data_IF_791907156282
#
_entry.id   IF_791907156282
#
_cell.length_a   1.000
_cell.length_b   1.000
_cell.length_c   1.000
_cell.angle_alpha   90.00
_cell.angle_beta   90.00
_cell.angle_gamma   90.00
#
_symmetry.space_group_name_H-M   'P 1'
#
loop_
_entity.id
_entity.type
_entity.pdbx_description
1 polymer ?
#
# COMPACT_ATOMS: atom_id res chain seq x y z
N UNK A 1 13.14 31.57 58.07
CA UNK A 1 13.24 30.42 58.55
C UNK A 1 12.91 29.21 58.24
N UNK A 2 13.59 28.46 57.17
CA UNK A 2 15.06 28.16 57.28
C UNK A 2 14.90 26.64 57.66
N UNK A 3 15.32 25.90 56.22
CA UNK A 3 15.56 24.34 56.30
C UNK A 3 16.01 23.87 55.10
N UNK A 4 17.68 23.89 54.71
CA UNK A 4 17.35 23.16 53.60
C UNK A 4 18.17 21.83 53.37
N UNK A 5 18.33 20.99 52.62
CA UNK A 5 19.20 20.21 52.30
C UNK A 5 19.19 18.60 52.57
N UNK A 6 19.75 17.94 51.70
CA UNK A 6 20.58 17.63 51.20
C UNK A 6 20.30 16.58 49.63
N UNK A 7 21.07 16.86 48.35
CA UNK A 7 21.61 16.24 47.46
C UNK A 7 22.48 15.09 47.50
N UNK A 8 21.98 14.62 46.44
CA UNK A 8 22.84 13.33 46.08
C UNK A 8 23.25 12.98 44.64
N UNK A 9 24.68 13.43 44.44
CA UNK A 9 24.94 12.75 42.73
C UNK A 9 25.86 11.25 43.16
N UNK A 10 25.35 10.42 41.82
CA UNK A 10 26.42 9.69 41.65
C UNK A 10 26.62 9.11 39.87
N UNK A 11 27.94 9.31 40.01
CA UNK A 11 28.24 9.21 38.10
C UNK A 11 28.44 7.47 38.35
N UNK A 12 28.67 7.30 36.70
CA UNK A 12 29.39 5.72 37.21
C UNK A 12 29.30 5.15 35.64
N UNK A 13 29.69 5.15 34.22
CA UNK A 13 30.13 3.83 33.47
C UNK A 13 28.94 3.68 32.72
N UNK A 14 29.04 3.43 31.23
CA UNK A 14 30.29 3.23 30.35
C UNK A 14 30.53 2.05 30.19
N UNK A 15 30.10 1.50 29.03
CA UNK A 15 30.17 0.31 28.44
C UNK A 15 30.32 0.19 26.57
N UNK A 16 31.30 0.66 26.07
CA UNK A 16 30.87 0.19 24.65
C UNK A 16 31.96 -1.00 24.18
N UNK A 17 31.05 -2.00 23.82
CA UNK A 17 31.67 -2.94 22.79
C UNK A 17 32.20 -2.84 21.81
N UNK A 18 33.39 -2.87 21.22
CA UNK A 18 34.13 -3.22 20.25
C UNK A 18 34.60 -4.38 19.85
N UNK A 19 33.94 -4.30 18.67
CA UNK A 19 33.87 -6.38 18.43
C UNK A 19 35.11 -5.84 16.68
N UNK A 20 36.65 -6.38 17.38
CA UNK A 20 37.90 -6.43 16.57
C UNK A 20 37.37 -7.88 15.61
N UNK A 21 37.15 -7.69 14.52
CA UNK A 21 37.42 -7.82 12.88
C UNK A 21 39.02 -8.56 12.82
N UNK A 22 39.38 -9.51 13.09
CA UNK A 22 40.57 -10.34 12.50
C UNK A 22 40.16 -10.95 11.29
N UNK A 23 40.96 -10.56 10.45
CA UNK A 23 41.38 -11.08 8.92
C UNK A 23 42.03 -12.61 8.86
N UNK A 24 41.55 -13.43 8.50
CA UNK A 24 42.15 -14.48 7.67
C UNK A 24 42.15 -14.78 6.39
N UNK A 25 43.02 -14.65 6.07
CA UNK A 25 43.60 -15.21 4.53
C UNK A 25 43.86 -16.54 4.44
N UNK A 26 43.35 -17.22 3.53
CA UNK A 26 43.23 -18.73 2.82
C UNK A 26 43.46 -18.81 1.19
N UNK A 27 44.16 -19.05 0.84
CA UNK A 27 44.61 -19.06 -0.55
C UNK A 27 44.84 -20.71 -1.28
N UNK A 28 44.35 -20.98 -2.25
CA UNK A 28 44.52 -22.08 -3.41
C UNK A 28 44.68 -23.53 -3.20
N UNK A 29 43.74 -24.01 -3.52
CA UNK A 29 44.38 -25.63 -4.65
C UNK A 29 43.38 -25.68 -5.89
N UNK A 30 43.08 -25.33 -6.96
CA UNK A 30 43.55 -26.30 -8.21
C UNK A 30 42.93 -27.47 -8.20
N UNK A 31 42.03 -27.67 -9.26
CA UNK A 31 42.26 -28.86 -9.49
C UNK A 31 41.34 -28.52 -11.19
N UNK A 32 42.29 -29.28 -12.06
CA UNK A 32 42.01 -29.30 -13.46
C UNK A 32 41.15 -30.34 -14.05
N UNK A 33 40.33 -30.74 -14.75
CA UNK A 33 39.79 -31.43 -15.80
C UNK A 33 39.56 -30.57 -16.93
N UNK A 34 40.46 -31.50 -18.23
CA UNK A 34 40.67 -31.87 -19.42
C UNK A 34 40.14 -32.90 -20.21
N UNK A 35 39.02 -32.77 -20.90
CA UNK A 35 39.01 -33.91 -21.79
C UNK A 35 37.34 -33.83 -22.25
N UNK A 36 36.78 -34.18 -23.58
CA UNK A 36 37.27 -33.93 -25.19
C UNK A 36 36.02 -33.81 -25.90
N UNK A 37 36.56 -32.98 -27.30
CA UNK A 37 35.38 -32.86 -28.17
C UNK A 37 35.79 -34.49 -29.26
N UNK A 38 34.24 -34.40 -29.65
CA UNK A 38 34.44 -35.40 -30.72
C UNK A 38 33.89 -35.36 -32.03
N UNK A 39 34.30 -35.64 -32.68
CA UNK A 39 34.29 -35.48 -34.06
C UNK A 39 33.22 -36.26 -34.56
N UNK A 40 32.30 -35.23 -35.64
CA UNK A 40 31.65 -36.11 -36.57
C UNK A 40 31.46 -35.04 -37.91
N UNK A 41 31.78 -35.35 -39.09
CA UNK A 41 31.72 -34.93 -40.40
C UNK A 41 30.98 -36.37 -41.09
N UNK A 42 30.41 -35.24 -42.29
CA UNK A 42 29.57 -35.53 -43.43
C UNK A 42 28.70 -35.10 -43.49
N UNK A 43 27.98 -34.32 -44.76
CA UNK A 43 28.88 -34.14 -46.13
C UNK A 43 28.42 -32.93 -47.30
N UNK A 44 29.38 -33.30 -47.72
CA UNK A 44 28.94 -31.38 -48.44
C UNK A 44 27.71 -32.10 -49.88
N UNK A 45 27.11 -31.11 -50.16
CA UNK A 45 26.67 -30.40 -51.02
C UNK A 45 27.01 -28.96 -51.76
N UNK A 46 27.61 -28.53 -52.45
CA UNK A 46 27.89 -27.14 -53.45
C UNK A 46 27.39 -27.06 -54.06
N UNK A 47 26.24 -25.35 -54.14
CA UNK A 47 25.97 -24.90 -55.23
C UNK A 47 26.63 -23.40 -55.24
N UNK A 48 27.55 -23.11 -56.42
CA UNK A 48 28.37 -21.68 -56.75
C UNK A 48 26.81 -20.46 -56.64
N UNK A 49 27.39 -20.21 -55.96
CA UNK A 49 27.21 -18.63 -56.35
C UNK A 49 28.44 -17.80 -56.31
N UNK A 50 28.39 -16.64 -58.01
CA UNK A 50 30.06 -16.21 -58.09
C UNK A 50 29.48 -14.63 -57.39
N UNK A 51 30.86 -14.34 -57.09
CA UNK A 51 31.05 -13.17 -56.76
C UNK A 51 30.66 -11.88 -57.60
N UNK A 52 29.91 -10.97 -57.32
CA UNK A 52 29.87 -10.04 -58.58
C UNK A 52 30.39 -8.66 -56.71
N UNK A 53 31.67 -8.10 -57.41
CA UNK A 53 32.36 -6.83 -57.18
C UNK A 53 31.68 -6.05 -57.72
N UNK A 54 30.41 -4.96 -56.99
CA UNK A 54 30.16 -3.63 -57.47
C UNK A 54 30.34 -2.79 -56.32
N UNK A 55 31.04 -1.74 -56.50
CA UNK A 55 31.63 -0.70 -56.12
C UNK A 55 30.46 0.33 -55.27
N UNK A 56 31.25 0.79 -54.20
CA UNK A 56 30.42 1.28 -53.27
C UNK A 56 30.39 2.91 -53.57
N UNK A 57 29.05 3.71 -54.18
CA UNK A 57 28.81 4.99 -54.30
C UNK A 57 27.16 5.35 -54.53
N UNK A 58 27.19 5.88 -53.03
CA UNK A 58 25.60 6.20 -52.80
C UNK A 58 25.40 6.42 -51.48
N UNK A 59 25.14 7.35 -51.02
CA UNK A 59 24.91 8.01 -49.36
C UNK A 59 23.50 7.32 -49.92
N UNK A 60 22.78 6.78 -49.44
CA UNK A 60 21.35 6.44 -48.92
C UNK A 60 21.20 7.41 -47.61
N UNK A 61 20.18 7.73 -47.53
CA UNK A 61 20.10 8.80 -46.05
C UNK A 61 19.49 7.61 -45.01
N UNK A 62 19.95 7.46 -43.77
CA UNK A 62 19.57 6.34 -43.28
C UNK A 62 18.52 6.80 -42.62
N UNK A 63 17.40 6.44 -43.37
CA UNK A 63 16.19 7.09 -42.32
C UNK A 63 15.85 6.94 -41.06
N UNK A 64 15.60 7.37 -39.99
CA UNK A 64 15.69 7.36 -38.87
C UNK A 64 15.30 6.24 -38.26
N UNK A 65 15.84 5.44 -37.80
CA UNK A 65 14.90 4.01 -36.76
C UNK A 65 14.02 4.15 -36.24
N UNK A 66 12.94 4.39 -36.43
CA UNK A 66 11.86 4.94 -35.50
C UNK A 66 11.52 3.94 -34.38
N UNK A 67 12.02 4.01 -33.17
CA UNK A 67 12.16 3.42 -32.32
C UNK A 67 10.61 3.25 -31.65
N UNK A 68 9.79 2.24 -32.05
CA UNK A 68 8.54 1.60 -31.90
C UNK A 68 8.55 1.44 -30.41
N UNK A 69 9.28 2.26 -29.32
CA UNK A 69 9.11 1.77 -27.93
C UNK A 69 9.62 2.84 -27.49
N UNK A 70 8.41 3.47 -26.56
CA UNK A 70 8.70 5.00 -25.81
C UNK A 70 9.34 4.69 -24.65
N UNK A 71 10.49 4.73 -24.04
CA UNK A 71 11.63 5.07 -23.17
C UNK A 71 10.86 6.10 -22.53
N UNK A 72 11.02 5.91 -21.04
CA UNK A 72 10.71 6.71 -20.36
C UNK A 72 11.92 7.16 -20.46
N UNK A 73 12.36 8.54 -19.70
CA UNK A 73 13.30 9.29 -19.30
C UNK A 73 14.40 8.83 -18.48
N UNK A 74 14.05 7.99 -17.51
CA UNK A 74 15.10 7.15 -16.54
C UNK A 74 15.24 5.68 -16.57
N UNK A 75 14.99 4.78 -17.84
CA UNK A 75 14.91 3.83 -17.93
C UNK A 75 16.27 2.78 -18.82
N UNK A 76 17.27 4.16 -19.32
CA UNK A 76 18.14 3.34 -19.81
C UNK A 76 18.95 2.15 -19.33
N UNK A 77 18.79 1.77 -18.12
CA UNK A 77 19.74 0.65 -17.45
C UNK A 77 19.19 -0.39 -17.14
N UNK A 78 17.54 -0.77 -17.77
CA UNK A 78 16.78 -1.82 -16.84
C UNK A 78 16.34 -2.41 -18.01
N UNK A 79 16.02 -3.85 -17.33
CA UNK A 79 15.80 -4.60 -18.85
C UNK A 79 14.36 -4.53 -19.09
N UNK A 80 13.96 -5.11 -20.24
CA UNK A 80 12.73 -4.93 -20.86
C UNK A 80 11.59 -5.35 -19.89
N UNK A 81 10.94 -5.02 -19.17
CA UNK A 81 9.45 -6.53 -19.17
C UNK A 81 9.18 -7.32 -20.29
N UNK A 82 9.11 -8.58 -20.15
CA UNK A 82 8.28 -8.76 -20.42
C UNK A 82 6.60 -8.40 -20.68
N UNK A 83 5.52 -8.34 -21.98
CA UNK A 83 4.46 -7.87 -22.01
C UNK A 83 3.50 -8.04 -21.14
N UNK A 84 3.81 -9.23 -20.30
CA UNK A 84 3.04 -10.20 -19.15
C UNK A 84 3.46 -9.82 -17.63
N UNK A 85 4.57 -8.79 -17.77
CA UNK A 85 5.14 -8.96 -16.61
C UNK A 85 4.64 -7.57 -15.83
N UNK A 86 4.57 -7.60 -14.83
CA UNK A 86 4.13 -5.79 -14.02
C UNK A 86 5.27 -4.85 -13.90
N UNK A 87 5.18 -3.65 -13.61
CA UNK A 87 6.76 -2.83 -13.65
C UNK A 87 6.49 -1.76 -13.22
N UNK A 88 7.36 -1.68 -12.05
CA UNK A 88 7.56 -0.66 -11.21
C UNK A 88 8.45 0.98 -12.03
N UNK A 89 7.50 2.22 -11.95
CA UNK A 89 8.50 3.19 -12.00
C UNK A 89 7.88 4.51 -10.75
N UNK A 90 9.09 5.76 -10.80
CA UNK A 90 8.67 7.07 -10.08
C UNK A 90 7.40 7.33 -11.47
N UNK A 91 6.41 7.82 -10.91
CA UNK A 91 5.39 8.58 -11.78
C UNK A 91 5.87 10.18 -11.77
N UNK A 92 6.14 10.63 -13.09
CA UNK A 92 6.08 11.96 -13.17
C UNK A 92 4.52 12.38 -13.18
N UNK A 93 5.14 13.41 -12.10
CA UNK A 93 3.16 14.27 -11.76
C UNK A 93 3.81 15.69 -11.59
N UNK A 94 2.75 16.37 -11.95
CA UNK A 94 3.07 17.88 -11.78
C UNK A 94 1.31 18.47 -11.09
N UNK A 95 1.80 19.85 -11.14
CA UNK A 95 0.45 20.65 -11.04
C UNK A 95 0.59 21.23 -9.65
N UNK A 96 -0.07 21.48 -8.42
CA UNK A 96 -0.17 21.57 -7.32
C UNK A 96 -0.05 20.28 -6.07
N UNK A 97 1.02 19.95 -5.89
CA UNK A 97 1.68 19.15 -5.60
C UNK A 97 1.23 19.06 -4.30
N UNK A 98 1.01 18.14 -2.68
CA UNK A 98 1.24 18.35 -1.64
C UNK A 98 2.41 19.32 -1.21
N UNK A 99 3.70 19.19 -2.11
CA UNK A 99 4.82 19.74 -1.15
C UNK A 99 5.54 19.13 -0.07
N UNK A 100 5.15 18.64 0.35
CA UNK A 100 5.62 17.99 1.45
C UNK A 100 5.36 16.12 2.19
N UNK A 101 6.33 15.59 2.51
CA UNK A 101 6.20 14.48 3.23
C UNK A 101 4.60 14.01 3.22
N UNK A 102 3.99 12.92 3.55
CA UNK A 102 3.14 12.60 3.91
C UNK A 102 2.49 11.06 4.42
N UNK A 103 2.46 10.58 5.78
CA UNK A 103 2.15 9.32 5.97
C UNK A 103 0.81 9.51 6.52
N UNK A 104 0.13 8.62 6.98
CA UNK A 104 -1.35 7.96 7.39
C UNK A 104 -2.53 8.88 6.81
N UNK A 105 -2.32 9.26 5.49
CA UNK A 105 -3.54 10.04 4.94
C UNK A 105 -4.29 8.73 4.58
N UNK A 106 -5.44 8.97 4.27
CA UNK A 106 -6.11 8.34 2.83
C UNK A 106 -6.86 8.64 1.83
N UNK A 107 -6.58 7.79 0.83
CA UNK A 107 -6.61 8.07 -0.79
C UNK A 107 -8.41 7.26 -1.04
N UNK A 108 -9.29 8.51 -1.66
CA UNK A 108 -10.19 7.53 -2.05
C UNK A 108 -10.78 7.85 -3.68
N UNK A 109 -10.73 6.90 -4.68
CA UNK A 109 -10.87 7.25 -6.20
C UNK A 109 -12.33 7.62 -6.12
N UNK A 110 -12.45 8.84 -7.25
CA UNK A 110 -13.56 9.12 -6.94
C UNK A 110 -13.81 9.16 -8.61
N UNK A 111 -14.43 8.59 -9.63
CA UNK A 111 -13.78 8.50 -11.20
C UNK A 111 -12.60 8.14 -11.47
N UNK A 112 -11.54 9.35 -12.09
CA UNK A 112 -10.26 8.85 -12.40
C UNK A 112 -8.82 9.79 -11.48
N UNK A 113 -10.12 10.15 -10.34
CA UNK A 113 -9.06 11.05 -9.46
C UNK A 113 -9.43 11.17 -8.08
N UNK A 114 -8.26 10.78 -7.67
CA UNK A 114 -7.79 10.36 -6.13
C UNK A 114 -7.79 11.80 -5.25
N UNK A 115 -8.39 11.47 -4.24
CA UNK A 115 -8.79 12.48 -3.58
C UNK A 115 -8.27 11.71 -2.07
N UNK A 116 -6.90 12.75 -1.63
CA UNK A 116 -6.01 12.85 -0.88
C UNK A 116 -6.76 13.30 0.18
N UNK A 117 -6.52 13.02 1.65
CA UNK A 117 -6.82 13.86 2.77
C UNK A 117 -6.24 13.41 4.00
N UNK A 118 -5.65 14.57 4.67
CA UNK A 118 -4.91 14.53 6.09
C UNK A 118 -3.54 14.02 6.09
N UNK A 119 -3.33 12.74 7.11
CA UNK A 119 -1.97 12.34 7.45
C UNK A 119 -1.31 13.53 8.08
N UNK A 120 -0.11 12.81 8.03
CA UNK A 120 1.25 13.79 8.84
C UNK A 120 2.53 14.14 8.41
N UNK A 121 3.25 15.06 8.91
CA UNK A 121 4.28 14.48 9.03
C UNK A 121 5.36 14.47 10.35
N UNK A 122 6.52 15.37 10.21
CA UNK A 122 6.85 15.73 11.70
C UNK A 122 6.72 16.81 12.43
N UNK A 123 5.63 17.91 11.82
CA UNK A 123 5.62 18.95 11.98
C UNK A 123 4.11 19.29 12.96
N UNK A 124 3.41 17.68 12.30
CA UNK A 124 1.59 17.63 12.82
C UNK A 124 0.91 16.88 11.09
N UNK A 125 -0.81 17.22 12.21
CA UNK A 125 -1.71 16.60 11.16
C UNK A 125 -2.04 17.66 10.18
N UNK A 126 -2.12 17.39 9.15
CA UNK A 126 -3.49 18.09 7.99
C UNK A 126 -4.69 18.16 7.97
N UNK A 127 -5.26 18.69 7.55
CA UNK A 127 -6.66 18.81 6.96
C UNK A 127 -7.20 19.10 5.97
N UNK A 128 -6.03 19.39 4.80
CA UNK A 128 -6.02 19.71 3.29
C UNK A 128 -6.72 18.35 2.23
N UNK A 129 -7.45 18.59 1.17
CA UNK A 129 -7.53 18.07 0.50
C UNK A 129 -6.76 17.94 -0.85
N UNK A 130 -6.08 16.98 -1.29
CA UNK A 130 -5.60 16.84 -2.52
C UNK A 130 -5.95 16.29 -3.62
N UNK A 131 -6.48 16.69 -4.79
CA UNK A 131 -7.16 16.29 -5.55
C UNK A 131 -5.63 15.61 -7.07
N UNK A 132 -5.75 13.87 -7.16
CA UNK A 132 -4.84 13.53 -7.87
C UNK A 132 -5.58 12.84 -9.42
N UNK A 133 -5.17 13.96 -10.31
CA UNK A 133 -6.30 13.06 -11.92
C UNK A 133 -4.59 12.37 -12.01
N UNK A 134 -5.24 10.86 -12.48
CA UNK A 134 -4.28 9.84 -12.85
C UNK A 134 -4.51 9.46 -14.63
N UNK A 135 -4.89 9.89 -14.55
CA UNK A 135 -5.38 10.07 -16.13
C UNK A 135 -3.95 11.53 -16.66
N UNK A 136 -4.30 12.48 -16.46
CA UNK A 136 -3.78 13.84 -16.73
C UNK A 136 -2.29 13.75 -15.94
N UNK A 137 -2.27 12.84 -14.74
CA UNK A 137 -1.34 13.08 -14.06
C UNK A 137 -1.00 14.44 -13.04
N UNK A 138 -2.18 14.87 -12.93
CA UNK A 138 -2.09 16.00 -12.96
C UNK A 138 -2.76 16.23 -11.09
N UNK A 139 -1.58 17.41 -10.07
CA UNK A 139 -1.78 17.68 -8.50
C UNK A 139 -3.26 18.79 -8.82
N UNK A 140 -4.07 18.92 -8.15
CA UNK A 140 -5.04 20.27 -7.59
C UNK A 140 -4.78 19.85 -6.51
N UNK A 141 -5.04 21.29 -5.48
CA UNK A 141 -5.59 21.59 -4.11
C UNK A 141 -6.70 22.53 -4.39
N UNK A 142 -8.18 21.95 -4.60
CA UNK A 142 -9.44 22.65 -4.76
C UNK A 142 -9.55 23.34 -2.86
N UNK A 143 -10.18 24.37 -2.86
CA UNK A 143 -10.77 25.21 -1.84
C UNK A 143 -11.88 24.38 -1.37
N UNK A 144 -11.78 24.09 0.01
CA UNK A 144 -12.61 22.99 0.74
C UNK A 144 -13.78 23.96 1.32
N UNK A 145 -15.06 23.58 1.94
CA UNK A 145 -15.62 24.62 2.39
C UNK A 145 -16.82 23.57 3.32
N UNK A 146 -17.32 24.82 4.21
CA UNK A 146 -18.06 24.26 5.31
C UNK A 146 -17.75 23.43 6.35
N UNK A 147 -18.07 22.29 7.29
CA UNK A 147 -17.31 21.38 8.55
C UNK A 147 -16.13 20.97 8.34
N UNK A 148 -14.87 21.25 8.05
CA UNK A 148 -13.94 20.79 7.39
C UNK A 148 -13.48 19.95 8.67
N UNK A 149 -13.13 18.55 8.74
CA UNK A 149 -12.91 17.67 9.84
C UNK A 149 -11.28 18.58 10.26
N UNK A 150 -11.11 18.44 11.39
CA UNK A 150 -10.11 18.87 12.08
C UNK A 150 -8.51 17.96 11.48
N UNK A 151 -7.32 18.47 11.64
CA UNK A 151 -6.41 17.94 11.13
C UNK A 151 -6.34 16.16 11.75
N UNK A 152 -6.30 15.16 11.35
CA UNK A 152 -5.41 13.88 11.58
C UNK A 152 -5.12 13.08 10.80
N UNK A 153 -4.75 12.05 11.15
CA UNK A 153 -4.06 10.58 10.29
C UNK A 153 -4.81 9.62 10.69
N UNK A 154 -4.48 8.13 9.96
CA UNK A 154 -4.87 7.20 10.13
C UNK A 154 -6.22 7.22 10.97
N UNK A 155 -7.13 7.69 9.96
CA UNK A 155 -8.73 7.91 9.99
C UNK A 155 -9.09 6.74 8.50
N UNK A 156 -10.42 6.43 8.30
CA UNK A 156 -10.82 5.66 7.15
C UNK A 156 -11.79 7.26 6.21
N UNK A 157 -11.58 6.72 4.77
CA UNK A 157 -12.69 7.52 3.96
C UNK A 157 -13.31 6.34 2.74
N UNK A 158 -14.71 6.71 2.84
CA UNK A 158 -15.42 5.65 2.47
C UNK A 158 -16.33 6.19 1.27
N UNK A 159 -16.19 5.77 0.05
CA UNK A 159 -17.34 6.39 -1.10
C UNK A 159 -18.51 5.81 -1.40
N UNK A 160 -19.52 6.63 -1.06
CA UNK A 160 -20.83 6.13 -1.36
C UNK A 160 -21.81 7.43 -2.54
N UNK A 161 -21.30 6.81 -3.28
CA UNK A 161 -21.81 7.44 -4.55
C UNK A 161 -21.09 8.24 -5.33
N UNK A 162 -21.25 10.10 -4.72
CA UNK A 162 -20.84 11.29 -4.66
C UNK A 162 -19.89 11.58 -4.19
N UNK A 163 -20.19 11.07 -2.10
CA UNK A 163 -19.75 11.53 -0.91
C UNK A 163 -18.91 10.81 -0.48
N UNK A 164 -17.80 11.27 -0.09
CA UNK A 164 -17.06 10.30 0.85
C UNK A 164 -17.69 10.89 2.51
N UNK A 165 -17.64 9.18 2.80
CA UNK A 165 -17.89 9.53 4.54
C UNK A 165 -16.85 9.51 5.15
N UNK A 166 -16.04 10.14 5.79
CA UNK A 166 -14.67 9.93 6.43
C UNK A 166 -15.10 10.01 7.97
N UNK A 167 -14.18 9.03 8.36
CA UNK A 167 -14.36 8.50 9.64
C UNK A 167 -13.36 8.70 10.35
N UNK A 168 -13.22 9.30 11.35
CA UNK A 168 -12.28 10.75 11.96
C UNK A 168 -10.88 9.80 12.57
N UNK A 169 -9.78 10.14 12.59
CA UNK A 169 -8.75 9.20 13.26
C UNK A 169 -8.19 10.36 14.19
N UNK A 170 -7.00 10.16 14.45
CA UNK A 170 -6.68 11.52 15.53
C UNK A 170 -5.51 12.32 15.18
N UNK A 171 -5.12 13.12 15.98
CA UNK A 171 -3.89 13.97 16.09
C UNK A 171 -3.43 14.06 17.78
N UNK A 172 -2.08 13.77 17.83
CA UNK A 172 -1.46 13.81 18.64
C UNK A 172 -1.88 12.78 19.93
N UNK A 173 -1.92 13.36 21.09
CA UNK A 173 -3.21 12.61 22.14
C UNK A 173 -4.38 12.37 21.79
N UNK A 174 -4.78 13.09 20.80
CA UNK A 174 -6.35 13.06 20.47
C UNK A 174 -6.86 12.51 19.46
N UNK A 175 -7.91 11.49 20.08
CA UNK A 175 -8.28 10.31 19.00
C UNK A 175 -10.10 11.22 18.73
N UNK A 176 -10.75 10.93 17.61
CA UNK A 176 -11.58 11.59 17.18
C UNK A 176 -13.07 10.13 16.74
N UNK A 177 -14.15 10.55 17.19
CA UNK A 177 -15.35 9.67 16.63
C UNK A 177 -16.17 10.16 16.11
N UNK A 178 -15.76 11.15 15.55
CA UNK A 178 -16.60 12.13 14.66
C UNK A 178 -16.65 11.44 13.20
N UNK A 179 -17.81 11.13 12.65
CA UNK A 179 -17.61 11.01 11.20
C UNK A 179 -18.14 12.40 9.99
N UNK A 180 -17.92 12.62 9.02
CA UNK A 180 -17.61 13.64 8.12
C UNK A 180 -18.17 13.66 6.98
N UNK A 181 -18.74 14.20 6.27
CA UNK A 181 -19.04 14.01 4.92
C UNK A 181 -19.12 15.02 3.98
N UNK A 182 -18.05 14.31 2.92
CA UNK A 182 -17.69 15.14 1.61
C UNK A 182 -18.45 15.16 0.24
N UNK A 183 -18.98 16.26 0.10
CA UNK A 183 -19.36 16.35 -1.36
C UNK A 183 -18.47 16.03 -2.27
N UNK A 184 -18.27 15.27 -3.15
CA UNK A 184 -17.17 15.57 -4.07
C UNK A 184 -17.66 16.68 -5.20
N UNK A 185 -18.71 16.95 -5.35
CA UNK A 185 -19.34 17.85 -6.17
C UNK A 185 -19.26 19.26 -6.07
N UNK A 186 -19.81 19.44 -4.57
CA UNK A 186 -19.75 21.11 -4.21
C UNK A 186 -18.64 21.41 -3.51
N UNK A 187 -17.69 20.30 -3.37
CA UNK A 187 -16.48 20.52 -2.35
C UNK A 187 -17.13 21.05 -0.92
N UNK A 188 -17.86 20.29 -0.22
CA UNK A 188 -18.37 21.05 1.19
C UNK A 188 -18.28 19.57 1.94
N UNK A 189 -17.59 20.35 3.08
CA UNK A 189 -18.06 18.92 4.26
C UNK A 189 -19.13 19.27 4.93
N UNK A 190 -19.55 18.67 5.84
CA UNK A 190 -20.76 18.58 6.39
C UNK A 190 -20.59 17.58 7.79
N UNK A 191 -20.54 18.17 8.97
CA UNK A 191 -21.02 17.14 9.88
C UNK A 191 -21.73 16.42 10.06
N UNK A 192 -21.26 14.96 10.20
CA UNK A 192 -22.55 13.85 9.95
C UNK A 192 -23.81 13.81 11.29
N UNK A 193 -24.96 13.99 10.53
CA UNK A 193 -25.90 13.90 11.78
C UNK A 193 -26.26 12.66 12.28
N UNK A 194 -25.68 11.75 13.67
CA UNK A 194 -25.68 10.57 13.36
C UNK A 194 -26.63 10.23 14.97
N UNK A 195 -27.72 8.92 14.53
CA UNK A 195 -28.86 8.51 15.28
C UNK A 195 -27.73 7.75 16.57
N UNK A 196 -28.34 8.09 17.59
CA UNK A 196 -27.20 7.07 18.62
C UNK A 196 -26.36 7.37 19.25
N UNK A 197 -25.43 6.30 19.17
CA UNK A 197 -24.22 6.62 20.43
C UNK A 197 -22.52 5.99 19.06
N UNK A 198 -22.20 6.98 19.17
CA UNK A 198 -20.76 6.80 18.09
C UNK A 198 -19.89 5.82 18.68
N UNK A 199 -18.93 4.96 17.97
CA UNK A 199 -18.07 4.27 18.39
C UNK A 199 -17.20 5.09 19.15
N UNK A 200 -16.47 4.41 20.49
CA UNK A 200 -15.45 4.94 21.07
C UNK A 200 -14.11 5.72 19.94
N UNK A 201 -13.70 7.06 20.23
CA UNK A 201 -12.83 7.35 19.62
C UNK A 201 -11.98 6.49 19.26
N UNK A 202 -10.96 6.92 17.89
CA UNK A 202 -10.08 5.70 17.73
C UNK A 202 -9.12 6.49 16.39
N UNK A 203 -8.11 5.91 15.99
CA UNK A 203 -7.79 5.69 14.86
C UNK A 203 -6.70 4.73 14.47
N UNK A 204 -6.03 4.35 12.97
CA UNK A 204 -6.06 3.24 12.70
C UNK A 204 -6.24 2.11 12.45
N UNK A 205 -7.52 2.51 12.86
CA UNK A 205 -9.06 1.18 12.20
C UNK A 205 -9.38 0.73 10.96
N UNK A 206 -9.48 0.60 10.49
CA UNK A 206 -9.65 -0.35 8.60
C UNK A 206 -11.59 -0.23 8.44
N UNK A 207 -11.83 0.02 7.48
CA UNK A 207 -13.07 0.59 7.15
C UNK A 207 -13.61 -0.57 5.45
N UNK A 208 -14.89 -1.28 5.77
CA UNK A 208 -14.89 -1.67 4.18
C UNK A 208 -16.79 -1.44 3.95
N UNK A 209 -16.90 -1.20 2.77
CA UNK A 209 -18.72 -0.93 2.65
C UNK A 209 -19.42 -2.29 1.88
N UNK A 210 -20.61 -2.82 3.04
CA UNK A 210 -21.01 -3.71 2.30
C UNK A 210 -22.59 -3.95 2.59
N UNK A 211 -23.14 -3.57 1.75
CA UNK A 211 -24.98 -3.80 1.51
C UNK A 211 -25.49 -2.75 2.08
N UNK A 212 -24.99 -1.48 2.00
CA UNK A 212 -25.39 -0.07 2.54
C UNK A 212 -24.93 0.00 4.07
N UNK A 213 -23.36 -1.00 4.91
CA UNK A 213 -23.30 -0.70 5.93
C UNK A 213 -21.81 -0.19 5.37
N UNK A 214 -20.85 0.74 6.53
CA UNK A 214 -19.64 0.62 6.48
C UNK A 214 -18.95 -0.08 7.59
N UNK A 215 -18.73 -1.15 7.57
CA UNK A 215 -18.02 -1.61 8.47
C UNK A 215 -16.30 -1.60 9.16
N UNK A 216 -16.56 -0.70 10.26
CA UNK A 216 -15.31 -0.80 10.69
C UNK A 216 -15.03 -1.41 12.01
N UNK A 217 -13.13 -2.18 11.79
CA UNK A 217 -12.96 -2.90 12.36
C UNK A 217 -11.69 -2.41 13.24
N UNK A 218 -11.18 -2.47 14.69
CA UNK A 218 -10.03 -2.54 15.39
C UNK A 218 -9.51 -0.74 15.84
N UNK A 219 -8.32 -0.82 15.51
CA UNK A 219 -7.90 0.37 15.63
C UNK A 219 -7.45 0.60 16.96
N UNK A 220 -6.78 1.86 17.61
CA UNK A 220 -6.78 2.02 18.98
C UNK A 220 -7.15 3.63 19.48
N UNK A 221 -7.43 3.38 20.90
CA UNK A 221 -8.25 4.51 21.75
C UNK A 221 -7.40 5.08 22.44
N UNK A 222 -6.11 5.13 22.29
CA UNK A 222 -5.35 5.91 23.12
C UNK A 222 -4.60 4.95 24.38
N UNK A 223 -5.40 4.47 24.53
CA UNK A 223 -4.89 3.40 25.96
C UNK A 223 -4.75 2.20 25.46
N UNK A 224 -5.39 1.65 24.84
CA UNK A 224 -4.96 0.04 24.42
C UNK A 224 -5.74 0.00 22.66
N UNK A 225 -5.23 -0.85 21.98
CA UNK A 225 -5.71 -1.36 20.92
C UNK A 225 -7.10 -1.98 20.84
N UNK A 226 -7.93 -1.88 19.95
CA UNK A 226 -9.04 -2.18 20.04
C UNK A 226 -9.37 -3.87 19.00
N UNK A 227 -10.80 -4.84 19.06
CA UNK A 227 -11.14 -5.37 18.19
C UNK A 227 -12.59 -5.33 17.89
N UNK A 228 -13.25 -4.59 18.22
CA UNK A 228 -14.28 -4.28 18.18
C UNK A 228 -15.24 -4.30 16.85
N UNK A 229 -16.21 -4.55 16.38
CA UNK A 229 -17.01 -4.39 14.74
C UNK A 229 -17.78 -3.34 15.44
N UNK A 230 -17.82 -2.11 14.32
CA UNK A 230 -19.01 -1.51 14.54
C UNK A 230 -19.53 -1.46 13.08
N UNK A 231 -20.90 -1.00 12.77
CA UNK A 231 -21.69 -0.65 11.29
C UNK A 231 -22.77 0.42 11.09
N UNK A 232 -21.68 1.18 10.13
CA UNK A 232 -22.72 2.65 9.95
C UNK A 232 -23.79 2.32 8.88
N UNK A 233 -24.90 2.50 9.36
CA UNK A 233 -25.82 2.56 8.03
C UNK A 233 -25.66 3.45 7.41
N UNK A 234 -25.72 3.15 5.85
CA UNK A 234 -25.82 3.91 4.67
C UNK A 234 -26.75 3.59 3.79
N UNK A 235 -27.85 2.87 4.12
CA UNK A 235 -27.70 2.18 2.94
C UNK A 235 -29.68 3.11 2.40
N UNK A 236 -30.07 4.00 2.89
CA UNK A 236 -31.00 5.48 2.16
C UNK A 236 -29.92 6.54 2.36
N UNK A 237 -28.52 6.48 2.10
CA UNK A 237 -27.95 8.02 1.64
C UNK A 237 -27.10 8.00 3.43
N UNK A 238 -26.80 9.50 3.21
CA UNK A 238 -26.08 10.14 3.87
C UNK A 238 -26.64 10.86 5.13
N UNK A 239 -28.01 11.47 5.19
CA UNK A 239 -28.30 12.06 5.74
C UNK A 239 -29.05 11.55 7.00
N UNK A 240 -29.20 10.43 7.24
CA UNK A 240 -29.92 10.04 8.10
C UNK A 240 -28.65 8.60 8.49
N UNK A 241 -28.12 8.78 9.30
CA UNK A 241 -26.64 7.55 9.88
C UNK A 241 -27.19 7.40 11.12
N UNK A 242 -26.70 5.69 11.44
CA UNK A 242 -26.67 5.36 12.50
C UNK A 242 -25.92 4.37 12.56
N UNK A 243 -24.76 4.57 14.02
CA UNK A 243 -23.77 3.57 14.28
C UNK A 243 -24.97 2.23 14.70
N UNK A 244 -24.22 1.02 14.91
CA UNK A 244 -24.51 -0.09 15.77
C UNK A 244 -23.07 -0.71 15.91
N UNK A 245 -23.11 -1.10 17.17
CA UNK A 245 -21.97 -2.26 17.38
C UNK A 245 -22.16 -3.51 17.13
N UNK A 246 -21.63 -4.09 16.34
CA UNK A 246 -21.78 -5.51 15.91
C UNK A 246 -21.19 -6.65 16.90
N UNK A 247 -21.44 -7.27 16.88
CA UNK A 247 -21.42 -8.75 17.83
C UNK A 247 -21.19 -9.71 17.05
N UNK A 248 -20.05 -10.25 17.20
CA UNK A 248 -19.23 -10.98 16.47
C UNK A 248 -19.18 -12.39 17.27
N UNK A 249 -19.33 -13.64 16.38
CA UNK A 249 -19.14 -14.73 16.52
C UNK A 249 -17.65 -15.26 16.27
N UNK A 250 -17.15 -17.08 17.39
CA UNK A 250 -16.20 -17.80 17.04
C UNK A 250 -14.88 -16.93 17.02
N UNK A 251 -13.54 -17.50 16.72
CA UNK A 251 -12.21 -16.92 17.61
C UNK A 251 -12.23 -15.74 16.89
N UNK A 252 -12.19 -14.64 17.77
CA UNK A 252 -11.90 -13.23 16.91
C UNK A 252 -10.20 -13.35 16.84
N UNK A 253 -9.88 -12.15 16.32
CA UNK A 253 -8.36 -11.45 16.04
C UNK A 253 -8.10 -11.08 17.20
N UNK A 254 -7.04 -10.63 17.61
CA UNK A 254 -6.68 -9.81 18.41
C UNK A 254 -6.42 -8.10 18.25
N UNK A 255 -6.62 -7.66 19.16
CA UNK A 255 -6.62 -6.08 19.22
C UNK A 255 -5.75 -5.88 18.28
N UNK A 256 -5.98 -4.93 17.15
CA UNK A 256 -4.98 -4.66 16.38
C UNK A 256 -5.21 -3.27 15.58
N UNK A 257 -4.55 -2.04 15.64
CA UNK A 257 -4.11 -1.08 14.48
C UNK A 257 -3.06 -1.15 13.48
N UNK A 258 -3.67 0.08 12.01
CA UNK A 258 -2.67 -0.44 11.36
C UNK A 258 -2.54 -2.05 10.79
N UNK A 259 -3.98 -2.39 10.40
CA UNK A 259 -3.89 -3.88 9.82
C UNK A 259 -4.84 -3.32 8.41
N UNK A 260 -4.58 -3.71 7.66
CA UNK A 260 -5.49 -3.64 6.60
C UNK A 260 -6.80 -4.62 6.66
N UNK A 261 -7.66 -3.86 5.63
CA UNK A 261 -9.12 -4.61 5.41
C UNK A 261 -9.72 -4.17 4.09
N UNK A 262 -9.91 -5.52 3.37
CA UNK A 262 -10.43 -5.30 2.35
C UNK A 262 -11.91 -6.42 2.09
N UNK A 263 -12.69 -5.39 1.32
CA UNK A 263 -14.18 -6.47 1.29
C UNK A 263 -14.20 -7.00 -0.25
N UNK A 264 -14.48 -8.59 0.66
CA UNK A 264 -14.06 -10.08 -0.84
C UNK A 264 -15.59 -10.56 -0.88
N UNK A 265 -16.13 -10.32 -2.00
CA UNK A 265 -17.54 -10.68 -1.52
C UNK A 265 -18.18 -10.51 -0.68
N UNK A 266 -18.61 -11.25 0.56
CA UNK A 266 -19.74 -11.28 1.70
C UNK A 266 -18.02 -11.18 3.16
N UNK A 267 -17.25 -11.08 3.16
CA UNK A 267 -16.17 -11.21 3.68
C UNK A 267 -15.27 -9.79 3.76
N UNK A 268 -14.93 -9.21 5.14
CA UNK A 268 -14.05 -8.44 5.19
C UNK A 268 -12.47 -9.41 5.66
N UNK A 269 -11.29 -9.33 4.96
CA UNK A 269 -10.38 -9.69 4.70
C UNK A 269 -9.65 -9.11 5.55
N UNK A 270 -8.85 -9.25 6.61
CA UNK A 270 -8.38 -8.39 7.78
C UNK A 270 -6.79 -9.08 7.59
N UNK A 271 -5.58 -8.28 7.29
CA UNK A 271 -4.84 -9.06 7.56
C UNK A 271 -3.40 -8.25 8.16
N UNK A 272 -2.73 -8.78 9.27
CA UNK A 272 -1.65 -8.04 10.27
C UNK A 272 -1.90 -7.21 11.27
N UNK A 273 -1.22 -6.00 11.01
CA UNK A 273 -1.62 -4.94 12.29
C UNK A 273 -0.44 -4.92 13.62
N UNK A 274 -1.03 -4.64 14.26
CA UNK A 274 -0.17 -4.71 15.56
C UNK A 274 -1.13 -3.92 16.93
N UNK A 275 -0.49 -4.79 18.11
CA UNK A 275 -1.51 -4.00 19.26
C UNK A 275 -0.41 -2.99 20.20
N UNK A 276 1.10 -2.60 19.33
CA UNK A 276 1.46 -1.95 19.99
C UNK A 276 3.12 -2.19 20.84
N UNK A 277 2.74 -3.63 21.03
CA UNK A 277 3.79 -4.69 21.56
C UNK A 277 3.93 -5.54 20.10
N UNK A 278 3.38 -6.27 19.64
CA UNK A 278 3.68 -7.21 18.65
C UNK A 278 3.43 -7.13 17.39
N UNK A 279 3.50 -7.47 16.35
CA UNK A 279 3.79 -6.99 14.87
C UNK A 279 2.95 -8.13 14.40
N UNK A 280 1.82 -8.88 14.02
CA UNK A 280 0.85 -9.27 13.56
C UNK A 280 1.29 -9.89 11.82
N UNK A 281 0.94 -11.38 11.89
CA UNK A 281 1.61 -12.19 10.65
C UNK A 281 0.06 -12.95 10.09
N UNK A 282 -0.92 -12.82 11.05
CA UNK A 282 -2.13 -13.68 10.65
C UNK A 282 -3.49 -12.56 9.55
N UNK A 283 -3.94 -13.51 9.03
CA UNK A 283 -5.13 -13.49 7.95
C UNK A 283 -6.32 -13.83 8.74
N UNK A 284 -7.46 -12.93 8.54
CA UNK A 284 -8.83 -13.04 9.44
C UNK A 284 -9.42 -12.73 8.23
N UNK A 285 -11.07 -13.44 8.19
CA UNK A 285 -12.05 -14.02 7.60
C UNK A 285 -13.27 -12.86 8.39
N UNK A 286 -14.27 -11.78 8.48
CA UNK A 286 -15.20 -12.10 9.00
C UNK A 286 -16.48 -12.00 7.94
N UNK A 287 -17.13 -12.71 7.91
CA UNK A 287 -18.43 -12.55 7.24
C UNK A 287 -19.57 -12.10 7.86
N UNK A 288 -19.78 -11.04 7.22
CA UNK A 288 -20.24 -9.75 7.25
C UNK A 288 -22.18 -9.95 7.32
N UNK A 289 -22.33 -10.85 6.42
CA UNK A 289 -23.56 -11.71 6.75
C UNK A 289 -24.38 -12.38 8.16
N UNK A 290 -22.91 -13.24 8.35
CA UNK A 290 -23.23 -13.82 9.71
C UNK A 290 -22.70 -13.63 10.86
N UNK A 291 -21.96 -12.63 10.74
CA UNK A 291 -21.09 -11.57 12.06
C UNK A 291 -19.42 -12.85 12.26
N UNK A 292 -19.25 -14.18 11.45
CA UNK A 292 -18.39 -14.52 12.03
C UNK A 292 -16.80 -14.91 11.69
N UNK A 293 -16.15 -14.87 12.73
CA UNK A 293 -14.94 -14.65 12.35
C UNK A 293 -14.08 -15.82 12.02
N UNK A 294 -13.00 -16.04 10.86
CA UNK A 294 -12.37 -17.54 10.78
C UNK A 294 -11.21 -17.16 10.72
N UNK A 295 -10.13 -18.12 10.87
CA UNK A 295 -8.90 -17.22 10.90
C UNK A 295 -8.17 -18.06 9.79
N UNK A 296 -7.52 -17.68 8.77
CA UNK A 296 -6.73 -18.45 7.59
C UNK A 296 -6.26 -19.29 7.75
N UNK A 297 -5.91 -20.56 6.99
CA UNK A 297 -4.79 -21.45 7.58
C UNK A 297 -3.57 -20.98 6.32
N UNK A 298 -2.42 -20.61 6.94
CA UNK A 298 -1.49 -20.18 6.01
C UNK A 298 -0.20 -21.37 5.67
N UNK A 299 0.21 -21.62 5.06
CA UNK A 299 1.55 -22.41 4.79
C UNK A 299 3.03 -21.63 5.10
N UNK A 300 2.91 -20.31 4.89
CA UNK A 300 3.73 -19.45 4.95
C UNK A 300 3.45 -17.92 5.48
N UNK A 301 3.58 -17.67 6.73
CA UNK A 301 3.21 -16.19 7.32
C UNK A 301 4.30 -14.80 7.18
N UNK A 302 3.57 -13.89 7.56
CA UNK A 302 4.37 -12.89 7.15
C UNK A 302 3.89 -11.59 7.89
N UNK A 303 4.86 -10.88 8.86
CA UNK A 303 4.65 -9.93 9.57
C UNK A 303 4.57 -8.92 8.90
N UNK A 304 3.26 -7.93 9.20
CA UNK A 304 3.10 -6.94 8.20
C UNK A 304 2.24 -5.34 9.21
N UNK A 305 2.94 -4.57 9.44
CA UNK A 305 2.06 -2.87 10.12
C UNK A 305 2.33 -2.01 9.07
N UNK A 306 1.43 -1.04 8.64
CA UNK A 306 1.20 0.17 8.23
C UNK A 306 1.29 -0.33 6.33
N UNK A 307 1.19 -1.57 6.04
CA UNK A 307 1.37 -1.61 5.01
C UNK A 307 -0.07 -1.26 4.20
N UNK A 308 -0.07 -1.24 2.84
CA UNK A 308 -1.51 -1.31 2.08
C UNK A 308 -1.49 -2.79 1.36
N UNK A 309 -3.13 -3.21 1.30
CA UNK A 309 -3.64 -4.02 0.29
C UNK A 309 -4.71 -3.56 -0.38
N UNK A 310 -4.17 -4.09 -1.75
CA UNK A 310 -4.78 -3.30 -2.86
C UNK A 310 -5.53 -4.77 -3.54
N UNK A 311 -6.76 -5.23 -3.59
CA UNK A 311 -7.43 -5.79 -4.42
C UNK A 311 -7.16 -5.47 -5.85
N UNK A 312 -6.74 -6.67 -6.67
CA UNK A 312 -6.37 -6.92 -8.19
C UNK A 312 -6.76 -8.30 -8.53
N UNK A 313 -7.81 -8.06 -9.19
CA UNK A 313 -8.80 -10.09 -9.50
C UNK A 313 -9.02 -10.66 -8.56
N UNK A 314 -8.29 -11.60 -8.30
CA UNK A 314 -8.49 -12.59 -7.82
C UNK A 314 -6.75 -12.49 -6.83
N UNK A 315 -6.23 -11.31 -6.23
CA UNK A 315 -5.55 -11.17 -5.59
C UNK A 315 -5.21 -10.01 -4.84
N UNK A 316 -4.67 -9.76 -3.49
CA UNK A 316 -4.69 -9.06 -2.56
C UNK A 316 -3.07 -8.64 -2.67
N UNK A 317 -2.54 -7.26 -3.20
CA UNK A 317 -1.11 -6.70 -3.41
C UNK A 317 -0.97 -6.10 -2.36
N UNK A 318 -0.15 -6.85 -1.45
CA UNK A 318 0.25 -6.38 -0.29
C UNK A 318 1.23 -5.78 -0.39
N UNK A 319 1.53 -4.50 -0.15
CA UNK A 319 2.98 -3.55 -0.52
C UNK A 319 3.37 -2.78 0.98
N UNK A 320 4.66 -3.49 0.83
CA UNK A 320 5.26 -2.55 2.17
C UNK A 320 5.20 -2.83 3.22
N UNK A 321 5.10 -1.69 4.59
CA UNK A 321 5.36 -1.76 5.55
C UNK A 321 5.89 -2.37 6.51
N UNK A 322 5.96 -2.63 7.80
CA UNK A 322 6.86 -2.91 9.06
C UNK A 322 6.44 -4.29 9.42
N UNK A 323 7.36 -5.28 9.34
CA UNK A 323 7.97 -6.35 10.02
C UNK A 323 7.97 -7.16 11.09
N UNK A 324 8.28 -5.93 11.95
CA UNK A 324 8.79 -6.16 13.61
C UNK A 324 10.34 -5.41 13.39
N UNK A 325 10.58 -5.87 12.47
CA UNK A 325 12.52 -5.24 12.60
C UNK A 325 12.53 -3.85 11.91
N UNK A 326 12.29 -3.96 10.15
CA UNK A 326 12.75 -2.94 9.63
C UNK A 326 11.19 -3.16 8.53
N UNK A 327 10.97 -2.04 7.57
CA UNK A 327 10.34 -1.72 6.67
C UNK A 327 10.42 -2.77 5.77
N UNK A 328 9.20 -3.12 5.29
CA UNK A 328 10.08 -3.99 3.68
C UNK A 328 9.47 -3.61 2.27
N UNK A 329 10.27 -3.79 1.51
CA UNK A 329 10.32 -3.33 0.07
C UNK A 329 9.01 -3.93 -0.55
N UNK A 330 8.99 -5.37 0.03
CA UNK A 330 8.53 -6.70 -0.77
C UNK A 330 7.10 -6.03 -1.08
N UNK A 331 6.56 -7.11 -2.29
CA UNK A 331 5.10 -7.10 -3.00
C UNK A 331 5.12 -8.54 -2.62
N UNK A 332 4.26 -8.44 -1.91
CA UNK A 332 2.93 -10.09 -1.47
C UNK A 332 1.90 -9.80 -2.54
N UNK A 333 1.80 -11.64 -2.36
CA UNK A 333 0.43 -11.68 -3.01
C UNK A 333 -0.39 -12.45 -2.65
N UNK A 334 -1.59 -12.14 -1.62
CA UNK A 334 -2.49 -12.79 -1.47
C UNK A 334 -3.58 -13.67 -2.25
N UNK A 335 -3.36 -15.05 -2.80
CA UNK A 335 -4.77 -15.24 -3.87
C UNK A 335 -5.67 -15.74 -2.81
N UNK A 336 -6.87 -15.21 -3.39
CA UNK A 336 -7.90 -14.95 -2.59
C UNK A 336 -8.83 -16.58 -3.49
N UNK A 337 -7.88 -17.21 -3.89
CA UNK A 337 -8.82 -18.76 -4.51
C UNK A 337 -8.54 -19.61 -3.82
N UNK A 338 -6.68 -19.50 -3.69
CA UNK A 338 -5.83 -20.94 -2.99
C UNK A 338 -6.19 -20.41 -1.12
N UNK A 339 -6.26 -18.98 -1.01
CA UNK A 339 -6.13 -18.36 0.40
C UNK A 339 -4.79 -19.06 0.87
N UNK A 340 -3.60 -18.56 -0.13
CA UNK A 340 -2.23 -18.53 0.36
C UNK A 340 -1.42 -17.48 -0.81
N UNK A 341 -0.16 -17.34 -0.06
CA UNK A 341 0.58 -16.44 -0.40
C UNK A 341 1.63 -16.93 -1.76
N UNK A 342 1.53 -16.43 -2.48
CA UNK A 342 2.24 -16.30 -4.09
C UNK A 342 3.34 -14.93 -4.16
N UNK A 343 4.12 -15.34 -5.05
CA UNK A 343 5.22 -14.37 -5.09
C UNK A 343 5.56 -14.41 -7.13
N UNK A 344 5.10 -13.40 -7.53
CA UNK A 344 5.03 -12.68 -9.10
C UNK A 344 6.28 -11.59 -9.01
N UNK A 345 7.64 -11.86 -9.94
CA UNK A 345 8.17 -11.19 -10.50
C UNK A 345 7.20 -9.06 -11.22
N UNK A 346 7.92 -8.45 -10.12
CA UNK A 346 7.67 -7.16 -10.81
C UNK A 346 9.34 -6.35 -11.34
N UNK A 347 9.33 -5.64 -12.55
CA UNK A 347 10.50 -5.10 -13.45
C UNK A 347 10.43 -3.75 -12.35
N UNK A 348 11.28 -3.42 -13.18
CA UNK A 348 11.99 -1.35 -13.32
C UNK A 348 12.22 -1.43 -11.81
N UNK A 349 12.16 0.10 -11.41
CA UNK A 349 12.70 0.52 -10.02
C UNK A 349 11.58 0.31 -8.89
N UNK A 350 11.99 -0.63 -8.46
CA UNK A 350 10.96 -0.97 -6.86
C UNK A 350 10.87 0.65 -5.97
N UNK A 351 10.03 0.99 -5.46
CA UNK A 351 9.76 2.20 -4.63
C UNK A 351 10.73 1.33 -3.29
N UNK A 352 11.53 2.88 -2.77
CA UNK A 352 12.19 1.96 -1.64
C UNK A 352 11.06 1.38 -0.29
N UNK A 353 11.58 0.89 0.28
CA UNK A 353 10.85 0.36 1.64
C UNK A 353 9.82 1.73 2.46
N UNK A 354 8.98 1.38 2.80
CA UNK A 354 7.79 1.84 3.43
C UNK A 354 6.98 1.50 4.01
N UNK A 355 6.49 2.25 4.87
CA UNK A 355 4.99 2.28 5.62
C UNK A 355 4.05 3.39 5.51
N UNK A 356 3.05 3.29 6.01
CA UNK A 356 1.82 4.62 6.02
C UNK A 356 1.54 5.03 5.25
N UNK A 357 1.75 4.73 3.64
CA UNK A 357 1.45 5.62 2.30
C UNK A 357 0.09 4.30 2.29
N UNK A 358 -0.49 5.29 0.97
CA UNK A 358 -1.48 5.09 0.34
C UNK A 358 -1.38 4.04 -0.59
N UNK A 359 -2.14 3.23 -1.50
CA UNK A 359 -2.38 2.85 -2.60
C UNK A 359 -3.68 2.92 -3.00
N UNK A 360 -3.79 2.92 -4.78
CA UNK A 360 -4.97 2.73 -5.13
C UNK A 360 -5.22 2.44 -6.28
N UNK A 361 -6.19 1.14 -6.64
CA UNK A 361 -6.34 0.98 -8.38
C UNK A 361 -6.62 1.92 -9.40
N UNK A 362 -6.50 2.40 -10.14
CA UNK A 362 -6.99 2.54 -11.13
C UNK A 362 -6.32 2.55 -12.60
N UNK A 363 -7.11 2.67 -13.47
CA UNK A 363 -6.28 2.27 -14.85
C UNK A 363 -5.10 1.40 -15.22
N UNK A 364 -5.93 0.20 -14.53
CA UNK A 364 -4.96 -0.80 -14.79
C UNK A 364 -3.22 -0.75 -13.80
N UNK A 365 -3.10 -0.07 -13.22
CA UNK A 365 -2.15 0.79 -12.36
C UNK A 365 -2.50 1.13 -11.02
N UNK A 366 -1.29 0.72 -10.53
CA UNK A 366 -1.45 0.60 -8.93
C UNK A 366 -0.61 1.73 -8.15
N UNK A 367 -1.20 3.09 -7.85
CA UNK A 367 -0.55 4.20 -7.69
C UNK A 367 -0.18 4.03 -6.01
N UNK A 368 1.13 4.35 -5.30
CA UNK A 368 1.17 4.24 -4.12
C UNK A 368 2.05 5.71 -4.02
N UNK A 369 1.14 6.21 -3.09
CA UNK A 369 1.41 7.54 -2.57
C UNK A 369 1.87 7.89 -1.32
N UNK A 370 3.24 8.77 -1.18
CA UNK A 370 3.91 8.85 0.40
C UNK A 370 4.30 7.55 1.28
N UNK A 371 4.36 8.09 2.52
CA UNK A 371 4.76 7.41 3.38
C UNK A 371 6.01 8.10 3.87
N UNK A 372 6.76 6.61 5.10
CA UNK A 372 7.70 6.71 5.72
C UNK A 372 8.76 5.38 5.22
N UNK A 373 9.78 5.89 5.34
CA UNK A 373 11.22 4.92 5.47
C UNK A 373 11.53 5.44 7.21
N UNK A 374 10.79 4.82 7.72
CA UNK A 374 11.13 5.10 9.33
C UNK A 374 11.37 6.46 9.78
N UNK A 375 10.73 6.98 11.28
CA UNK A 375 10.04 8.08 11.31
C UNK A 375 10.20 8.88 10.84
N UNK A 376 11.39 9.56 10.32
CA UNK A 376 12.04 10.72 9.81
C UNK A 376 12.32 11.01 8.09
N UNK A 377 12.55 9.59 7.78
CA UNK A 377 12.23 9.76 6.37
C UNK A 377 11.17 9.52 5.76
N UNK A 378 10.37 10.79 5.87
CA UNK A 378 9.24 10.97 4.91
C UNK A 378 9.20 10.81 3.58
N UNK A 379 8.10 10.69 3.36
CA UNK A 379 8.19 10.35 0.95
C UNK A 379 6.91 10.79 0.94
N UNK A 380 7.32 11.86 -0.23
CA UNK A 380 6.40 12.75 -1.02
C UNK A 380 6.19 12.30 -2.20
N UNK A 381 6.62 10.93 -2.66
CA UNK A 381 6.75 10.46 -4.25
C UNK A 381 5.43 9.71 -4.53
N UNK A 382 5.02 9.84 -5.88
CA UNK A 382 4.04 8.95 -6.13
C UNK A 382 4.83 7.46 -6.92
N UNK A 383 4.50 6.81 -6.68
CA UNK A 383 4.70 5.13 -7.80
C UNK A 383 3.89 4.53 -8.05
N UNK A 384 4.14 4.09 -9.58
CA UNK A 384 3.20 3.48 -10.25
C UNK A 384 4.16 1.59 -10.57
N UNK A 385 3.08 1.01 -10.22
CA UNK A 385 3.07 -0.49 -10.84
C UNK A 385 1.78 -0.76 -11.93
N UNK A 386 2.53 -0.64 -12.96
CA UNK A 386 1.78 -0.94 -14.59
C UNK A 386 1.42 -2.48 -14.23
N UNK A 387 0.39 -3.06 -14.26
CA UNK A 387 -0.26 -4.18 -14.24
C UNK A 387 -0.22 -4.36 -15.74
N UNK A 388 1.20 -5.20 -15.84
CA UNK A 388 1.25 -5.91 -17.60
C UNK A 388 0.21 -6.37 -18.58
N UNK A 389 -0.43 -5.79 -19.46
CA UNK A 389 -1.38 -5.83 -20.02
C UNK A 389 -2.31 -7.32 -20.46
N UNK A 390 -1.58 -8.37 -20.32
CA UNK A 390 -2.09 -9.95 -20.41
C UNK A 390 -2.33 -10.44 -18.75
N UNK A 391 -1.87 -9.95 -17.76
CA UNK A 391 -1.94 -10.67 -16.89
C UNK A 391 -2.21 -10.49 -15.27
N UNK A 392 -2.97 -8.97 -15.71
CA UNK A 392 -3.54 -8.88 -14.19
C UNK A 392 -4.77 -7.96 -15.02
N UNK A 393 -5.26 -8.17 -16.45
CA UNK A 393 -6.66 -7.42 -16.22
C UNK A 393 -7.59 -8.05 -15.14
N UNK A 394 -8.31 -7.19 -14.63
CA UNK A 394 -9.79 -7.31 -14.16
C UNK A 394 -10.31 -8.20 -15.06
N UNK A 395 -10.43 -9.08 -15.10
CA UNK A 395 -11.37 -10.30 -15.87
C UNK A 395 -12.34 -11.06 -15.11
N UNK A 396 -12.50 -10.80 -13.53
CA UNK A 396 -13.37 -11.32 -12.69
C UNK A 396 -13.08 -10.25 -11.35
N UNK A 397 -14.48 -9.55 -11.46
CA UNK A 397 -14.92 -8.40 -10.44
C UNK A 397 -15.58 -8.49 -9.60
N UNK A 398 -16.20 -10.36 -10.04
CA UNK A 398 -16.93 -10.76 -8.81
C UNK A 398 -16.76 -12.31 -8.55
N UNK A 399 -15.97 -12.71 -7.41
CA UNK A 399 -15.63 -13.90 -6.60
C UNK A 399 -15.99 -13.54 -5.21
N UNK A 400 -16.93 -14.96 -5.20
CA UNK A 400 -17.34 -15.79 -4.04
C UNK A 400 -15.72 -16.52 -3.34
N UNK A 401 -15.66 -15.71 -1.99
CA UNK A 401 -15.05 -16.78 -1.13
C UNK A 401 -15.34 -18.14 -0.35
N UNK A 402 -14.84 -19.33 -0.82
CA UNK A 402 -15.09 -20.60 -0.34
C UNK A 402 -14.37 -20.23 0.59
N UNK A 403 -14.74 -20.39 1.87
CA UNK A 403 -14.23 -20.36 3.30
C UNK A 403 -14.12 -21.83 2.84
N UNK A 404 -12.95 -23.02 3.77
CA UNK A 404 -12.39 -23.98 3.99
C UNK A 404 -13.65 -25.07 5.29
#
# INVERSE_FOLDING_TARGET
MGSSSPTGHAHGHGHSLSISRKSSNVRSSRESLRKQAVTGAASSSNVEQKKRVVSNSGAAEARPRMRYVPKLPHTESYPVAPTTGMYWSRASVFGETPGRPMKAHSATVVDNVVWVFGGCDETGCYRDVYCFDTETMHWSHPTMTGEIPPPCRAHTATLIDRKIVFIAGGQGPNYYDKTYILDTITRRWKLAQIEGVNPPPRRAHTAVLYKGQIWVFGGGNGMQALNDVWALDVAHGVEKLKWTKIDTHGKKPQERGYHTANLVGNHMVVIGGSDGRDTYQDIWFLNLDTALWTKAKLDKEYKRLSHTATQVGSYLFVLGGYEGSAFSPEMLLFNLVTLQWEHRAAYGKPPIQRGYHTTVLTDSRVFMIGGSHGGKDLIDDVQTLDLGGAAYLPQVMSFTLEMP
#
